data_IF_984170604400
#
_entry.id   IF_984170604400
#
_cell.length_a   1.000
_cell.length_b   1.000
_cell.length_c   1.000
_cell.angle_alpha   90.00
_cell.angle_beta   90.00
_cell.angle_gamma   90.00
#
_symmetry.space_group_name_H-M   'P 1'
#
loop_
_entity.id
_entity.type
_entity.pdbx_description
1 polymer ?
#
# COMPACT_ATOMS: atom_id res chain seq x y z
N UNK A 1 25.67 -11.53 -18.43
CA UNK A 1 25.57 -12.05 -17.14
C UNK A 1 25.30 -10.41 -16.38
N UNK A 2 24.17 -10.11 -16.90
CA UNK A 2 23.84 -8.41 -16.31
C UNK A 2 23.26 -8.75 -15.00
N UNK A 3 23.99 -7.62 -14.48
CA UNK A 3 23.46 -7.65 -12.67
C UNK A 3 22.17 -7.57 -12.23
N UNK A 4 21.21 -7.94 -11.33
CA UNK A 4 20.30 -7.25 -11.60
C UNK A 4 20.29 -5.69 -10.95
N UNK A 5 18.81 -4.77 -11.73
CA UNK A 5 19.23 -3.55 -11.59
C UNK A 5 18.70 -3.31 -9.99
N UNK A 6 19.76 -2.94 -9.21
CA UNK A 6 19.07 -2.55 -7.73
C UNK A 6 18.24 -1.95 -7.87
N UNK A 7 16.62 -2.64 -7.03
CA UNK A 7 15.56 -1.64 -7.36
C UNK A 7 16.21 -0.39 -6.26
N UNK A 8 15.69 0.68 -6.99
CA UNK A 8 15.69 2.40 -6.42
C UNK A 8 15.84 2.81 -5.34
N UNK A 9 16.47 2.97 -4.37
CA UNK A 9 16.46 3.50 -2.91
C UNK A 9 15.37 4.57 -2.79
N UNK A 10 14.76 4.37 -2.16
CA UNK A 10 13.34 5.07 -1.46
C UNK A 10 14.29 6.15 -0.91
N UNK A 11 14.32 7.51 -1.15
CA UNK A 11 15.02 8.44 -0.86
C UNK A 11 13.26 9.59 -0.80
N UNK A 12 13.49 10.54 1.00
CA UNK A 12 12.73 11.16 1.03
C UNK A 12 11.40 12.10 0.02
N UNK A 13 12.99 11.87 -0.74
CA UNK A 13 12.45 13.31 -1.88
C UNK A 13 12.13 12.60 -2.89
N UNK A 14 11.52 11.58 -3.32
CA UNK A 14 11.30 10.63 -4.32
C UNK A 14 9.92 9.86 -4.26
N UNK A 15 9.91 10.31 -2.49
CA UNK A 15 8.46 9.44 -1.78
C UNK A 15 7.01 9.92 -1.76
N UNK A 16 6.63 9.72 -2.65
CA UNK A 16 4.79 9.86 -2.86
C UNK A 16 4.28 9.44 -1.55
N UNK A 17 4.15 8.33 -1.48
CA UNK A 17 3.56 7.42 -0.11
C UNK A 17 4.04 5.94 -0.24
N UNK A 18 3.69 5.62 1.35
CA UNK A 18 4.17 4.27 1.43
C UNK A 18 3.01 3.39 0.81
N UNK A 19 3.25 2.16 0.49
CA UNK A 19 2.33 1.49 0.10
C UNK A 19 2.28 -0.30 1.04
N UNK A 20 1.40 -0.31 2.13
CA UNK A 20 1.25 -1.48 2.80
C UNK A 20 0.59 -2.56 2.19
N UNK A 21 0.76 -3.62 2.14
CA UNK A 21 0.03 -5.21 1.55
C UNK A 21 -0.75 -5.98 2.83
N UNK A 22 -1.97 -5.98 2.30
CA UNK A 22 -2.69 -7.01 2.42
C UNK A 22 -2.90 -8.13 1.70
N UNK A 23 -3.12 -9.64 2.47
CA UNK A 23 -3.57 -10.33 1.18
C UNK A 23 -5.38 -10.77 1.17
N UNK A 24 -5.83 -9.91 0.60
CA UNK A 24 -7.62 -10.31 0.76
C UNK A 24 -7.80 -12.07 0.49
N UNK A 25 -7.38 -12.56 0.12
CA UNK A 25 -7.50 -14.55 -0.29
C UNK A 25 -7.04 -14.82 1.37
N UNK A 26 -6.43 -14.32 2.03
CA UNK A 26 -5.99 -15.20 3.67
C UNK A 26 -6.81 -14.62 4.55
N UNK A 27 -7.35 -13.49 4.33
CA UNK A 27 -8.07 -13.06 5.94
C UNK A 27 -9.22 -11.97 4.81
N UNK A 28 -10.78 -12.57 5.69
CA UNK A 28 -11.69 -11.62 4.48
C UNK A 28 -11.49 -10.05 5.29
N UNK A 29 -10.41 -9.71 4.64
CA UNK A 29 -10.23 -8.19 4.56
C UNK A 29 -11.54 -7.78 3.86
N UNK A 30 -11.94 -7.73 2.97
CA UNK A 30 -13.75 -6.91 2.52
C UNK A 30 -14.54 -7.34 3.46
N UNK A 31 -14.89 -7.93 4.16
CA UNK A 31 -15.98 -8.16 5.59
C UNK A 31 -15.74 -7.16 6.65
N UNK A 32 -14.31 -7.29 7.03
CA UNK A 32 -13.57 -6.58 7.86
C UNK A 32 -13.74 -5.13 7.85
N UNK A 33 -13.58 -4.75 6.46
CA UNK A 33 -13.76 -3.32 6.54
C UNK A 33 -14.63 -2.88 5.73
N UNK A 34 -15.48 -3.75 5.35
CA UNK A 34 -17.53 -3.32 5.93
C UNK A 34 -17.76 -3.29 7.07
N UNK A 35 -17.17 -3.85 8.27
CA UNK A 35 -17.40 -3.46 9.17
C UNK A 35 -16.85 -2.05 10.19
N UNK A 36 -15.51 -2.19 10.03
CA UNK A 36 -14.82 -1.05 10.56
C UNK A 36 -13.80 -0.42 8.74
N UNK A 37 -13.96 0.19 8.22
CA UNK A 37 -13.11 0.79 7.03
C UNK A 37 -12.08 1.26 7.55
N UNK A 38 -11.29 1.78 9.58
CA UNK A 38 -10.32 2.78 9.75
C UNK A 38 -9.36 1.14 10.13
N UNK A 39 -7.94 1.52 9.42
CA UNK A 39 -6.71 0.68 9.72
C UNK A 39 -6.18 1.67 10.68
N UNK A 40 -5.64 1.23 12.12
CA UNK A 40 -4.79 2.30 12.76
C UNK A 40 -3.55 1.73 12.86
N UNK A 41 -3.41 0.01 12.70
CA UNK A 41 -2.06 -0.42 12.35
C UNK A 41 -1.90 -1.56 11.43
N UNK A 42 -0.89 -1.76 10.99
CA UNK A 42 -0.48 -2.85 9.75
C UNK A 42 0.57 -3.34 9.74
N UNK A 43 0.81 -4.91 9.68
CA UNK A 43 2.24 -5.21 9.85
C UNK A 43 3.30 -4.75 8.69
N UNK A 44 4.49 -4.87 8.62
CA UNK A 44 5.64 -4.27 7.94
C UNK A 44 6.65 -5.50 7.90
N UNK A 45 7.52 -5.40 7.06
CA UNK A 45 8.68 -5.85 7.55
C UNK A 45 9.88 -5.34 8.07
N UNK A 46 10.69 -5.64 9.06
CA UNK A 46 11.95 -4.79 9.57
C UNK A 46 12.68 -4.68 8.14
N UNK A 47 13.27 -3.58 8.55
CA UNK A 47 14.51 -2.95 7.64
C UNK A 47 14.46 -1.62 7.09
N UNK A 48 15.26 -1.04 6.39
CA UNK A 48 16.02 0.24 5.58
C UNK A 48 14.55 0.58 5.74
N UNK A 49 13.30 0.67 4.86
CA UNK A 49 12.08 0.78 4.63
C UNK A 49 11.28 1.49 5.72
N UNK A 50 11.03 0.55 6.98
CA UNK A 50 10.59 1.02 7.96
C UNK A 50 11.31 2.02 8.90
N UNK A 51 12.18 1.87 8.59
CA UNK A 51 13.20 2.97 9.55
C UNK A 51 12.98 4.23 9.20
N UNK A 52 12.45 4.29 7.99
CA UNK A 52 12.22 5.86 7.02
C UNK A 52 10.53 6.09 7.34
N UNK A 53 10.03 5.49 7.43
CA UNK A 53 8.54 5.62 8.38
C UNK A 53 8.59 6.45 8.85
N UNK A 54 8.10 7.54 8.89
CA UNK A 54 7.78 9.00 9.95
C UNK A 54 6.15 9.30 9.66
N UNK A 55 5.66 10.01 10.89
CA UNK A 55 4.37 10.69 10.85
C UNK A 55 4.41 11.88 9.74
N UNK A 56 3.20 11.91 9.25
CA UNK A 56 2.53 12.61 7.78
C UNK A 56 2.76 12.28 7.12
N UNK A 57 3.58 10.88 6.76
CA UNK A 57 3.77 10.52 5.64
C UNK A 57 2.91 9.92 4.95
N UNK A 58 2.73 9.80 3.51
CA UNK A 58 1.37 9.51 2.96
C UNK A 58 1.12 7.72 2.81
N UNK A 59 0.29 7.06 2.97
CA UNK A 59 0.49 5.68 3.36
C UNK A 59 -1.20 5.40 2.31
N UNK A 60 -0.88 4.37 1.08
CA UNK A 60 -1.84 3.40 0.38
C UNK A 60 -2.08 1.74 1.15
N UNK A 61 -2.94 1.23 1.03
CA UNK A 61 -3.44 0.65 1.27
C UNK A 61 -3.76 -0.88 -0.07
N UNK A 62 -2.97 -1.39 0.06
CA UNK A 62 -2.98 -2.66 -1.19
C UNK A 62 -3.33 -3.99 -1.13
N UNK A 63 -4.52 -4.05 -1.31
CA UNK A 63 -5.30 -5.68 -1.83
C UNK A 63 -4.25 -6.29 -2.44
N UNK A 64 -3.86 -7.26 -2.26
CA UNK A 64 -3.23 -8.62 -3.03
C UNK A 64 -3.94 -9.76 -2.85
N UNK A 65 -3.73 -10.58 -3.62
CA UNK A 65 -5.32 -11.53 -4.08
C UNK A 65 -5.26 -12.00 -5.50
N UNK A 66 -5.87 -13.01 -5.86
CA UNK A 66 -6.09 -13.77 -7.00
C UNK A 66 -7.21 -14.51 -7.04
N UNK A 67 -7.96 -15.04 -6.07
CA UNK A 67 -8.60 -16.02 -5.60
C UNK A 67 -10.20 -16.18 -6.03
N UNK A 68 -10.46 -14.66 -5.59
CA UNK A 68 -11.91 -13.88 -6.19
C UNK A 68 -11.85 -13.30 -6.97
N UNK A 69 -12.85 -13.44 -8.08
CA UNK A 69 -13.35 -12.81 -9.00
C UNK A 69 -14.32 -11.44 -8.76
N UNK A 70 -15.14 -11.51 -8.15
CA UNK A 70 -15.61 -10.36 -7.70
C UNK A 70 -15.14 -9.37 -7.19
N UNK A 71 -14.37 -9.97 -6.32
CA UNK A 71 -12.60 -8.53 -5.63
C UNK A 71 -11.83 -8.26 -6.57
N UNK A 72 -12.14 -6.66 -6.73
CA UNK A 72 -10.98 -5.88 -7.48
C UNK A 72 -10.00 -5.75 -6.20
N UNK A 73 -8.69 -6.15 -6.76
CA UNK A 73 -8.10 -6.03 -5.95
C UNK A 73 -7.20 -5.13 -6.04
N UNK A 74 -6.05 -4.19 -5.85
CA UNK A 74 -5.43 -3.14 -6.56
C UNK A 74 -5.54 -2.16 -4.65
N UNK A 75 -5.54 -0.57 -4.89
CA UNK A 75 -5.01 -0.09 -4.07
C UNK A 75 -6.89 0.55 -3.50
N UNK A 76 -7.00 -0.26 -1.74
CA UNK A 76 -8.50 0.57 -1.35
C UNK A 76 -8.84 1.37 -0.38
N UNK A 77 -7.38 2.16 -0.43
CA UNK A 77 -7.68 2.94 0.64
C UNK A 77 -6.45 3.99 0.76
N UNK A 78 -6.43 5.17 1.83
CA UNK A 78 -5.60 6.00 1.83
C UNK A 78 -6.00 6.56 3.42
N UNK A 79 -4.35 6.53 3.76
CA UNK A 79 -4.30 8.04 4.71
C UNK A 79 -3.27 8.31 5.28
N UNK A 80 -2.09 8.52 6.28
CA UNK A 80 -1.50 9.21 6.95
C UNK A 80 -0.38 8.04 8.18
N UNK A 81 0.92 7.91 7.89
CA UNK A 81 1.48 7.55 8.62
C UNK A 81 1.59 8.10 10.57
N UNK A 82 0.71 8.22 11.54
CA UNK A 82 0.86 8.85 12.77
C UNK A 82 2.20 8.68 13.71
N UNK A 83 3.00 7.71 13.45
CA UNK A 83 4.80 7.78 13.75
C UNK A 83 5.26 6.57 12.92
N UNK A 84 6.90 6.47 13.69
CA UNK A 84 7.37 5.40 13.15
C UNK A 84 6.87 3.55 13.12
N UNK A 85 7.27 3.22 12.23
CA UNK A 85 6.96 1.74 12.66
C UNK A 85 7.55 0.94 13.82
N UNK A 86 7.16 0.25 14.48
CA UNK A 86 7.36 0.03 15.55
C UNK A 86 7.33 -1.82 15.75
N UNK A 87 7.87 -2.12 16.45
CA UNK A 87 8.15 -3.67 16.96
C UNK A 87 6.94 -3.93 17.73
N UNK A 88 5.88 -4.82 17.62
CA UNK A 88 4.51 -4.81 18.45
C UNK A 88 4.98 -5.34 19.61
N UNK A 89 4.70 -5.41 20.84
CA UNK A 89 5.20 -6.08 22.32
C UNK A 89 4.26 -7.27 21.99
N UNK A 90 3.40 -7.39 21.90
CA UNK A 90 2.20 -8.65 22.00
C UNK A 90 2.66 -9.96 20.93
N UNK A 91 2.95 -9.70 19.66
CA UNK A 91 3.12 -10.51 18.56
C UNK A 91 4.54 -10.38 18.29
N UNK A 92 5.39 -9.44 18.64
CA UNK A 92 6.59 -8.98 18.60
C UNK A 92 6.91 -8.69 16.75
N UNK A 93 5.72 -8.38 16.20
CA UNK A 93 5.75 -8.14 14.98
C UNK A 93 6.05 -6.43 14.13
N UNK A 94 6.68 -6.17 13.15
CA UNK A 94 6.88 -5.29 13.37
C UNK A 94 5.39 -4.26 12.62
N UNK A 95 5.01 -3.04 13.14
CA UNK A 95 4.16 -2.40 12.65
C UNK A 95 3.92 -1.00 12.35
N UNK A 96 3.38 -0.70 11.42
CA UNK A 96 3.32 1.04 11.03
C UNK A 96 2.13 0.88 11.77
N UNK A 97 2.40 2.72 12.27
CA UNK A 97 1.10 3.25 13.29
C UNK A 97 0.76 3.87 11.79
N UNK A 98 -0.83 4.00 11.65
CA UNK A 98 -2.29 4.68 10.91
C UNK A 98 -2.76 5.46 11.16
N UNK A 99 -3.05 6.50 10.30
CA UNK A 99 -4.66 7.21 10.56
C UNK A 99 -5.38 6.47 8.80
N UNK A 100 -5.50 5.37 8.75
CA UNK A 100 -5.85 5.10 7.57
C UNK A 100 -7.14 4.75 7.15
N UNK A 101 -8.20 5.10 6.03
CA UNK A 101 -9.47 4.84 5.91
C UNK A 101 -9.44 3.74 4.63
N UNK A 102 -10.30 2.58 4.76
CA UNK A 102 -10.35 2.06 3.28
C UNK A 102 -11.73 2.35 2.80
N UNK A 103 -11.49 2.63 1.29
CA UNK A 103 -12.77 3.28 0.56
C UNK A 103 -13.97 2.91 0.57
N UNK A 104 -14.95 2.46 0.06
CA UNK A 104 -15.68 1.72 0.12
C UNK A 104 -15.87 1.11 -1.77
N UNK A 105 -15.95 -0.41 -1.75
CA UNK A 105 -15.87 -1.07 -2.89
C UNK A 105 -16.16 -0.31 -4.27
N UNK A 106 -16.71 0.16 -4.48
CA UNK A 106 -17.13 1.46 -5.69
C UNK A 106 -15.83 2.37 -6.21
N UNK A 107 -14.99 2.72 -5.07
CA UNK A 107 -13.96 3.55 -5.03
C UNK A 107 -12.77 3.05 -5.14
N UNK A 108 -12.45 1.42 -5.24
CA UNK A 108 -11.02 0.81 -5.08
C UNK A 108 -10.60 1.23 -6.53
N UNK A 109 -9.58 1.02 -6.76
CA UNK A 109 -8.97 1.27 -7.87
C UNK A 109 -8.08 -0.29 -8.18
N UNK A 110 -8.75 -0.67 -9.42
CA UNK A 110 -8.49 -1.75 -9.44
C UNK A 110 -7.19 -2.46 -10.23
N UNK A 111 -6.11 -3.20 -10.21
CA UNK A 111 -5.13 -3.68 -10.54
C UNK A 111 -5.56 -3.71 -12.48
N UNK A 112 -6.93 -3.63 -12.45
CA UNK A 112 -6.64 -3.74 -14.39
C UNK A 112 -6.31 -2.03 -14.83
N UNK A 113 -7.41 -1.11 -13.93
CA UNK A 113 -7.14 0.22 -14.00
C UNK A 113 -5.85 0.53 -13.46
N UNK A 114 -5.22 0.25 -12.61
CA UNK A 114 -3.80 0.49 -12.62
C UNK A 114 -2.51 0.47 -14.05
N UNK A 115 -2.97 -0.90 -14.01
CA UNK A 115 -2.14 -1.23 -15.41
C UNK A 115 -2.28 -0.63 -17.22
N UNK A 116 -3.89 -0.14 -16.97
CA UNK A 116 -3.89 0.45 -18.27
C UNK A 116 -3.44 1.90 -18.34
N UNK A 117 -3.30 2.39 -16.93
CA UNK A 117 -2.43 3.92 -16.69
C UNK A 117 -0.73 3.79 -17.25
N UNK A 118 -0.45 3.99 -18.12
CA UNK A 118 1.15 4.27 -18.28
C UNK A 118 2.11 5.15 -16.69
N UNK A 119 1.72 5.53 -16.53
CA UNK A 119 2.20 6.38 -14.84
C UNK A 119 2.43 5.51 -13.87
N UNK A 120 1.42 4.52 -13.72
CA UNK A 120 1.06 3.55 -12.88
C UNK A 120 1.60 2.09 -13.49
N UNK A 121 1.55 1.56 -14.76
CA UNK A 121 1.86 0.31 -14.99
C UNK A 121 3.36 -0.12 -14.26
N UNK A 122 4.46 0.82 -13.98
CA UNK A 122 5.33 0.61 -13.44
C UNK A 122 5.25 1.01 -11.65
N UNK A 123 4.39 0.70 -10.89
CA UNK A 123 4.92 0.69 -9.50
C UNK A 123 5.11 -0.44 -9.34
N UNK A 124 5.90 -0.88 -8.27
CA UNK A 124 6.91 -1.41 -7.36
C UNK A 124 6.16 -2.83 -7.03
N UNK A 125 4.89 -2.64 -6.40
CA UNK A 125 3.88 -4.02 -6.01
C UNK A 125 3.66 -4.45 -7.06
N UNK A 126 3.38 -3.53 -8.82
CA UNK A 126 3.32 -4.36 -9.98
C UNK A 126 4.36 -5.32 -10.49
N UNK A 127 5.80 -4.91 -10.85
CA UNK A 127 7.00 -5.18 -10.89
C UNK A 127 7.56 -6.04 -10.06
N UNK A 128 7.24 -5.97 -8.70
CA UNK A 128 8.05 -6.68 -7.53
C UNK A 128 6.96 -7.37 -6.80
N UNK A 129 5.94 -8.23 -6.86
CA UNK A 129 4.82 -8.74 -6.14
C UNK A 129 5.12 -9.18 -5.20
N UNK A 130 6.38 -10.27 -5.33
CA UNK A 130 6.48 -10.75 -4.03
C UNK A 130 7.92 -9.98 -2.91
N UNK A 131 7.73 -8.36 -3.58
CA UNK A 131 9.07 -7.82 -2.85
C UNK A 131 8.06 -7.76 -1.08
N UNK A 132 9.00 -7.54 -0.09
CA UNK A 132 8.91 -7.12 1.18
C UNK A 132 7.63 -5.61 1.17
N UNK A 133 6.66 -6.31 2.49
CA UNK A 133 6.19 -4.81 2.50
C UNK A 133 7.13 -4.25 3.72
N UNK A 134 6.99 -2.81 3.55
CA UNK A 134 6.24 -2.13 2.69
C UNK A 134 6.45 -1.80 1.28
N UNK A 135 6.40 -1.15 0.13
CA UNK A 135 6.36 -1.06 -1.38
C UNK A 135 6.63 0.24 -0.59
N UNK A 136 6.98 0.81 -2.06
CA UNK A 136 6.13 2.47 -2.15
C UNK A 136 6.01 3.36 -3.70
N UNK A 137 5.24 4.24 -3.79
CA UNK A 137 5.22 5.50 -5.08
C UNK A 137 5.85 5.96 -5.26
N UNK A 138 5.92 6.93 -6.01
CA UNK A 138 6.85 8.41 -6.45
C UNK A 138 5.67 9.34 -5.98
N UNK A 139 5.84 10.44 -6.36
CA UNK A 139 5.43 11.68 -5.65
C UNK A 139 4.66 12.06 -6.89
N UNK A 140 4.78 11.83 -8.18
CA UNK A 140 3.96 11.61 -9.59
C UNK A 140 3.08 10.57 -9.92
N UNK A 141 3.57 9.56 -9.26
CA UNK A 141 2.59 8.06 -9.05
C UNK A 141 1.81 8.27 -8.09
N UNK A 142 1.82 9.02 -6.78
CA UNK A 142 0.81 9.13 -5.87
C UNK A 142 -0.07 10.33 -6.39
N UNK A 143 -0.23 11.10 -7.02
CA UNK A 143 -1.02 11.83 -7.72
C UNK A 143 -1.62 11.78 -8.52
N UNK A 144 -0.98 10.60 -9.10
CA UNK A 144 -2.23 10.01 -10.54
C UNK A 144 -3.23 8.80 -9.69
N UNK A 145 -2.75 8.04 -8.35
CA UNK A 145 -3.65 7.43 -7.72
C UNK A 145 -4.94 8.72 -7.13
N UNK A 146 -3.94 9.56 -5.95
CA UNK A 146 -5.45 10.39 -5.58
C UNK A 146 -6.41 10.80 -6.47
N UNK A 147 -5.91 11.24 -7.48
CA UNK A 147 -7.25 11.68 -8.66
C UNK A 147 -8.30 10.11 -8.87
N UNK A 148 -7.88 8.96 -9.00
CA UNK A 148 -8.32 8.32 -8.93
C UNK A 148 -9.12 7.84 -7.64
N UNK A 149 -8.97 8.24 -5.92
CA UNK A 149 -9.13 7.88 -5.26
C UNK A 149 -10.45 9.43 -4.84
N UNK A 150 -10.49 10.15 -5.52
CA UNK A 150 -11.25 11.48 -5.10
C UNK A 150 -11.94 11.99 -6.16
N UNK A 151 -11.86 10.63 -7.74
CA UNK A 151 -13.29 11.14 -8.66
C UNK A 151 -14.18 10.17 -8.28
N UNK A 152 -14.79 9.55 -6.67
CA UNK A 152 -15.48 9.38 -6.58
C UNK A 152 -16.38 9.79 -5.23
N UNK A 153 -16.35 11.14 -5.01
CA UNK A 153 -16.40 11.59 -3.27
C UNK A 153 -17.56 12.47 -3.61
#
# INVERSE_FOLDING_TARGET
>A
MTKPATAPRVTTAGLGAWLIKGNADQADLAGRFAADPRVTRWCVQPGYRARLMQAGQPVLFWASGSRRRDLAYGIWGLGVLTGPARQDPDDGRWKASLDLTIAPPTAWVSRQTIRANAALAELEVLRQPQAANPSFVTGEQFTVVRWYLSAES
#
